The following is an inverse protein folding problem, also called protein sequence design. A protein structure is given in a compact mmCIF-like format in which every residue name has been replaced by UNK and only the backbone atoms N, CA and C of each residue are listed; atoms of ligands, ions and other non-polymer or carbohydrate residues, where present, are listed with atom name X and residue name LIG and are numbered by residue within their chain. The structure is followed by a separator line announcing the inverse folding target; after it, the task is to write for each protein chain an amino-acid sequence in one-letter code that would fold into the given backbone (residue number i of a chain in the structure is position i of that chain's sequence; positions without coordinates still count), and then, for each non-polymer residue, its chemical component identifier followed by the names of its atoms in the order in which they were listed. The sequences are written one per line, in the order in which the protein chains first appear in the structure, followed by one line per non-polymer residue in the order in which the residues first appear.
data_IF_439126104611
#
_entry.id   IF_439126104611
#
_cell.length_a   1.000
_cell.length_b   1.000
_cell.length_c   1.000
_cell.angle_alpha   90.00
_cell.angle_beta   90.00
_cell.angle_gamma   90.00
#
_symmetry.space_group_name_H-M   'P 1'
#
loop_
_entity.id
_entity.type
_entity.pdbx_description
1 polymer ?
#
# COMPACT_ATOMS: atom_id res chain seq x y z
N UNK A 1 -7.42 -9.60 29.14
CA UNK A 1 -6.25 -9.87 29.29
C UNK A 1 -6.40 -8.92 27.81
N UNK A 2 -5.38 -7.89 27.83
CA UNK A 2 -5.70 -7.08 26.43
C UNK A 2 -4.63 -7.64 26.20
N UNK A 3 -4.70 -7.71 24.46
CA UNK A 3 -3.86 -7.63 23.11
C UNK A 3 -4.42 -6.28 22.26
N UNK A 4 -3.39 -5.39 21.84
CA UNK A 4 -4.40 -3.88 21.49
C UNK A 4 -3.81 -4.45 20.07
N UNK A 5 -5.16 -4.93 19.17
CA UNK A 5 -4.91 -4.94 17.94
C UNK A 5 -4.80 -3.36 17.79
N UNK A 6 -3.27 -3.65 17.05
CA UNK A 6 -2.69 -2.19 16.26
C UNK A 6 -3.86 -1.80 15.38
N UNK A 7 -4.44 -0.71 15.70
CA UNK A 7 -5.00 -0.01 14.65
C UNK A 7 -4.20 0.18 13.47
N UNK A 8 -4.35 -0.21 12.95
CA UNK A 8 -4.27 0.00 11.39
C UNK A 8 -4.94 0.94 10.74
N UNK A 9 -4.69 2.26 10.74
CA UNK A 9 -5.05 3.51 10.55
C UNK A 9 -5.48 2.95 8.82
N UNK A 10 -6.30 2.29 7.94
CA UNK A 10 -6.60 1.56 7.44
C UNK A 10 -6.94 2.35 5.97
N UNK A 11 -6.16 3.15 5.45
CA UNK A 11 -6.27 3.97 4.42
C UNK A 11 -6.72 2.65 3.21
N UNK A 12 -7.87 2.12 3.32
CA UNK A 12 -8.88 1.00 2.42
C UNK A 12 -9.21 1.95 1.66
N UNK A 13 -8.84 2.57 0.73
CA UNK A 13 -9.25 2.32 -0.98
C UNK A 13 -9.98 1.32 -1.38
N UNK A 14 -10.66 1.52 -2.48
CA UNK A 14 -11.08 0.16 -2.83
C UNK A 14 -10.15 -0.59 -3.15
N UNK A 15 -8.97 0.12 -4.13
CA UNK A 15 -8.31 -1.11 -4.86
C UNK A 15 -6.37 -0.25 -4.48
N UNK A 16 -6.24 0.40 -3.54
CA UNK A 16 -5.14 0.84 -2.59
C UNK A 16 -5.05 0.92 -1.04
N UNK A 17 -4.03 0.14 -0.63
CA UNK A 17 -3.83 0.40 0.36
C UNK A 17 -1.97 0.16 0.50
N UNK A 18 -1.89 1.23 2.14
CA UNK A 18 -0.91 1.41 2.42
C UNK A 18 -0.21 0.37 3.48
N UNK A 19 1.22 -0.07 2.62
CA UNK A 19 1.84 -1.02 3.84
C UNK A 19 3.18 -0.97 4.37
N UNK A 20 3.55 -0.93 6.05
CA UNK A 20 4.73 -0.22 6.63
C UNK A 20 5.54 -1.99 6.48
N UNK A 21 6.65 -1.10 5.43
CA UNK A 21 8.21 -1.91 5.11
C UNK A 21 8.88 -1.87 5.97
N UNK A 22 8.89 -0.84 6.73
CA UNK A 22 10.06 -0.63 7.89
C UNK A 22 10.93 -1.71 8.84
N UNK A 23 10.21 -3.01 9.04
CA UNK A 23 11.01 -3.87 9.26
C UNK A 23 11.84 -4.75 8.40
N UNK A 24 12.05 -3.78 6.90
CA UNK A 24 13.44 -3.98 5.76
C UNK A 24 14.09 -3.09 5.79
N UNK A 25 13.74 -2.08 6.82
CA UNK A 25 14.98 -1.11 6.36
C UNK A 25 15.00 -0.26 7.89
N UNK A 26 16.46 0.04 7.58
CA UNK A 26 16.54 0.95 8.89
C UNK A 26 15.89 2.18 9.52
N UNK A 27 14.81 2.76 9.10
CA UNK A 27 14.24 4.09 8.63
C UNK A 27 12.06 3.63 8.15
N UNK A 28 11.59 4.66 8.90
CA UNK A 28 10.44 4.68 8.24
C UNK A 28 9.97 4.73 7.14
N UNK A 29 9.35 3.57 6.73
CA UNK A 29 9.52 3.60 4.87
C UNK A 29 7.94 2.17 4.68
N UNK A 30 7.16 2.88 3.47
CA UNK A 30 5.93 2.48 3.42
C UNK A 30 5.85 2.63 1.63
N UNK A 31 5.40 1.23 1.82
CA UNK A 31 4.82 0.96 -0.12
C UNK A 31 3.35 1.04 -0.09
N UNK A 32 3.07 1.05 -1.23
CA UNK A 32 1.56 0.99 -1.59
C UNK A 32 1.49 -0.52 -2.26
N UNK A 33 -0.64 -1.44 -1.56
CA UNK A 33 -0.65 -2.34 -2.39
C UNK A 33 -1.64 -2.26 -3.07
N UNK A 34 -2.06 -2.56 -4.46
CA UNK A 34 -2.94 -2.51 -4.82
C UNK A 34 -3.41 -4.10 -5.40
N UNK A 35 -4.87 -4.19 -5.39
CA UNK A 35 -5.59 -4.90 -5.41
C UNK A 35 -6.21 -5.07 -6.70
N UNK A 36 -5.23 -5.78 -7.74
CA UNK A 36 -6.09 -5.66 -9.37
C UNK A 36 -6.79 -7.15 -9.75
N UNK A 37 -8.38 -6.54 -9.03
CA UNK A 37 -9.05 -7.49 -9.40
C UNK A 37 -9.35 -7.97 -10.92
N UNK A 38 -8.96 -7.36 -11.75
CA UNK A 38 -8.70 -7.97 -13.10
C UNK A 38 -8.21 -8.79 -13.68
N UNK A 39 -7.21 -9.13 -12.76
CA UNK A 39 -5.59 -10.23 -12.61
C UNK A 39 -5.71 -10.92 -11.67
N UNK A 40 -6.55 -11.29 -10.50
CA UNK A 40 -6.44 -11.64 -9.15
C UNK A 40 -5.22 -11.84 -8.27
N UNK A 41 -4.38 -10.61 -8.52
CA UNK A 41 -3.33 -10.38 -7.74
C UNK A 41 -3.18 -9.31 -6.72
N UNK A 42 -2.71 -9.34 -5.98
CA UNK A 42 -2.01 -7.93 -5.40
C UNK A 42 -0.62 -8.38 -5.79
N UNK A 43 -0.29 -6.72 -6.26
CA UNK A 43 0.63 -6.04 -6.48
C UNK A 43 1.40 -4.75 -5.49
N UNK A 44 2.80 -4.97 -5.40
CA UNK A 44 3.38 -3.31 -4.32
C UNK A 44 4.02 -2.66 -5.20
N UNK A 45 3.57 -0.90 -4.98
CA UNK A 45 4.63 -0.09 -5.64
C UNK A 45 6.56 -0.70 -5.75
N UNK A 46 6.89 -0.07 -6.72
CA UNK A 46 8.68 0.41 -6.68
C UNK A 46 8.69 1.06 -5.82
N UNK A 47 8.00 2.36 -5.86
CA UNK A 47 7.85 3.37 -5.18
C UNK A 47 7.92 3.51 -3.44
N UNK A 48 8.94 4.11 -2.73
CA UNK A 48 8.90 4.08 -1.55
C UNK A 48 8.77 5.37 -0.90
N UNK A 49 7.64 5.45 0.12
CA UNK A 49 7.55 6.92 1.07
C UNK A 49 8.10 6.57 2.34
N UNK A 50 8.89 7.88 2.72
CA UNK A 50 9.21 7.65 4.09
C UNK A 50 8.28 8.27 5.25
N UNK A 51 7.00 8.63 5.14
CA UNK A 51 5.91 8.64 5.96
C UNK A 51 4.75 7.65 5.70
N UNK A 52 3.47 7.56 6.23
CA UNK A 52 2.03 7.03 6.15
C UNK A 52 1.72 8.13 5.36
N UNK A 53 1.58 9.35 5.67
CA UNK A 53 0.78 10.43 5.39
C UNK A 53 0.90 10.90 4.06
N UNK A 54 2.59 10.28 3.69
CA UNK A 54 2.78 10.91 1.83
C UNK A 54 2.27 9.36 1.11
N UNK A 55 2.51 8.39 2.24
CA UNK A 55 1.68 6.94 1.13
C UNK A 55 0.49 7.19 0.72
N UNK A 56 -0.15 7.57 1.71
CA UNK A 56 -1.59 7.71 1.78
C UNK A 56 -2.32 8.99 1.07
N UNK A 57 -1.59 9.94 0.80
CA UNK A 57 -1.68 11.10 -0.31
C UNK A 57 -1.90 10.27 -1.74
N UNK A 58 -0.64 9.68 -1.97
CA UNK A 58 -0.14 9.07 -3.16
C UNK A 58 -1.03 7.85 -3.60
N UNK A 59 -1.65 6.69 -2.53
CA UNK A 59 -2.63 5.96 -2.99
C UNK A 59 -3.85 6.94 -2.96
N UNK A 60 -4.52 7.81 -2.75
CA UNK A 60 -5.54 8.72 -3.18
C UNK A 60 -5.25 9.21 -4.76
N UNK A 61 -4.58 10.07 -5.16
CA UNK A 61 -4.19 10.37 -6.13
C UNK A 61 -4.50 9.48 -7.47
N UNK A 62 -3.67 8.11 -6.52
CA UNK A 62 -4.11 7.24 -7.99
C UNK A 62 -5.21 6.55 -7.93
N UNK A 63 -5.90 6.31 -7.07
CA UNK A 63 -7.25 6.04 -7.01
C UNK A 63 -8.31 6.77 -7.52
N UNK A 64 -8.25 8.39 -7.53
CA UNK A 64 -8.92 9.61 -8.39
C UNK A 64 -8.14 9.63 -9.68
N UNK A 65 -7.21 9.30 -10.17
CA UNK A 65 -6.96 9.10 -11.42
C UNK A 65 -6.68 7.90 -11.89
N UNK A 66 -8.01 6.76 -11.20
CA UNK A 66 -7.79 5.55 -12.18
C UNK A 66 -6.85 5.12 -12.99
N UNK A 67 -5.96 5.34 -12.29
CA UNK A 67 -4.77 5.20 -13.08
C UNK A 67 -3.79 3.98 -12.33
N UNK A 68 -3.53 2.51 -13.25
CA UNK A 68 -2.58 1.64 -12.32
C UNK A 68 -1.14 2.53 -12.98
N UNK A 69 -0.19 2.36 -11.89
CA UNK A 69 1.14 3.04 -11.80
C UNK A 69 1.94 1.42 -12.74
N UNK A 70 2.99 1.87 -13.65
CA UNK A 70 3.21 1.19 -14.59
C UNK A 70 4.30 -0.13 -14.23
N UNK A 71 4.97 0.66 -13.15
CA UNK A 71 5.97 -0.99 -12.65
C UNK A 71 5.78 -1.07 -11.38
N UNK A 72 4.45 -2.19 -11.09
CA UNK A 72 4.27 -2.96 -9.46
C UNK A 72 4.65 -4.21 -10.13
N UNK A 73 5.57 -4.60 -8.88
CA UNK A 73 5.84 -6.15 -8.78
C UNK A 73 4.96 -6.91 -8.03
N UNK A 74 4.22 -8.41 -8.72
CA UNK A 74 3.15 -9.23 -8.31
C UNK A 74 3.83 -9.39 -6.71
N UNK A 75 2.87 -9.19 -5.97
CA UNK A 75 3.19 -9.93 -4.80
C UNK A 75 2.84 -11.06 -4.03
N UNK A 76 1.00 -11.54 -4.44
CA UNK A 76 0.61 -12.57 -4.09
C UNK A 76 -0.89 -12.73 -5.02
N UNK A 77 -0.86 -13.83 -5.75
CA UNK A 77 -2.45 -14.64 -6.11
C UNK A 77 -3.64 -13.95 -4.79
N UNK A 78 -4.36 -13.17 -5.61
CA UNK A 78 -5.39 -12.90 -4.42
C UNK A 78 -6.54 -14.28 -3.94
#
# INVERSE_FOLDING_TARGET
MSTASAEHRQFEHERFSVRDISAQYDAPTFDLIFRDKKHCVERCSDSVWSSFEQASVAAEELEQAYRRSVHWCVLKPL
#
